data_IF_249025264649
#
_entry.id   IF_249025264649
#
_cell.length_a   1.000
_cell.length_b   1.000
_cell.length_c   1.000
_cell.angle_alpha   90.00
_cell.angle_beta   90.00
_cell.angle_gamma   90.00
#
_symmetry.space_group_name_H-M   'P 1'
#
loop_
_entity.id
_entity.type
_entity.pdbx_description
1 polymer ?
#
# COMPACT_ATOMS: atom_id res chain seq x y z
N UNK A 1 14.88 -15.56 -11.23
CA UNK A 1 13.84 -16.15 -10.26
C UNK A 1 13.75 -15.55 -8.71
N UNK A 2 14.77 -15.66 -7.95
CA UNK A 2 14.73 -14.51 -6.93
C UNK A 2 14.74 -13.46 -6.60
N UNK A 3 15.43 -12.77 -7.54
CA UNK A 3 15.47 -11.41 -7.52
C UNK A 3 13.89 -10.89 -8.64
N UNK A 4 13.10 -11.64 -9.05
CA UNK A 4 11.47 -11.37 -9.08
C UNK A 4 10.77 -11.89 -7.99
N UNK A 5 11.06 -12.31 -6.71
CA UNK A 5 10.05 -12.34 -5.82
C UNK A 5 10.99 -11.58 -4.98
N UNK A 6 11.93 -10.81 -5.24
CA UNK A 6 12.40 -9.82 -4.18
C UNK A 6 11.74 -8.43 -4.96
N UNK A 7 11.71 -8.57 -6.16
CA UNK A 7 10.58 -7.23 -6.64
C UNK A 7 9.30 -7.20 -6.98
N UNK A 8 8.72 -8.18 -6.30
CA UNK A 8 7.01 -8.43 -5.65
C UNK A 8 6.60 -8.71 -4.16
N UNK A 9 7.90 -8.47 -3.66
CA UNK A 9 7.95 -8.29 -2.42
C UNK A 9 8.10 -9.97 -1.86
N UNK A 10 8.00 -11.00 -2.17
CA UNK A 10 7.32 -11.95 -1.63
C UNK A 10 8.72 -13.25 -1.73
N UNK A 11 10.03 -13.30 -1.44
CA UNK A 11 11.12 -14.05 -1.30
C UNK A 11 10.65 -14.63 -0.04
N UNK A 12 10.07 -14.65 0.80
CA UNK A 12 9.66 -15.51 1.63
C UNK A 12 9.17 -16.93 0.70
N UNK A 13 8.75 -16.75 0.07
CA UNK A 13 7.86 -18.15 -0.74
C UNK A 13 8.71 -18.88 -1.45
N UNK A 14 9.67 -18.48 -2.26
CA UNK A 14 11.06 -19.54 -2.33
C UNK A 14 11.55 -20.76 -1.45
N UNK A 15 11.28 -20.90 -0.03
CA UNK A 15 11.44 -21.65 1.07
C UNK A 15 9.80 -22.55 1.69
N UNK A 16 9.47 -21.86 1.13
CA UNK A 16 7.61 -23.46 0.82
C UNK A 16 8.08 -24.55 0.72
N UNK A 17 7.43 -25.76 1.41
CA UNK A 17 7.82 -26.58 0.95
C UNK A 17 7.49 -27.17 -0.23
N UNK A 18 7.91 -28.18 -1.58
CA UNK A 18 7.79 -28.16 -2.95
C UNK A 18 8.40 -26.94 -3.75
N UNK A 19 8.54 -25.53 -3.07
CA UNK A 19 8.60 -24.94 -3.34
C UNK A 19 10.46 -24.55 -4.40
N UNK A 20 10.51 -23.23 -4.53
CA UNK A 20 12.16 -23.03 -5.66
C UNK A 20 13.31 -23.32 -4.64
N UNK A 21 13.32 -23.85 -3.36
CA UNK A 21 14.72 -24.04 -2.48
C UNK A 21 14.65 -25.24 -2.58
N UNK A 22 13.82 -26.07 -2.69
CA UNK A 22 13.75 -27.89 -3.04
C UNK A 22 13.90 -28.29 -4.67
N UNK A 23 13.61 -27.11 -4.91
CA UNK A 23 14.36 -27.64 -6.93
C UNK A 23 15.19 -27.02 -7.12
N UNK A 24 15.95 -26.44 -6.25
CA UNK A 24 17.35 -25.47 -6.80
C UNK A 24 18.46 -26.70 -6.29
N UNK A 25 19.13 -26.93 -7.46
CA UNK A 25 20.28 -28.06 -7.84
C UNK A 25 21.74 -27.37 -7.22
N UNK A 26 21.78 -26.28 -7.04
CA UNK A 26 22.77 -25.21 -6.77
C UNK A 26 22.96 -24.86 -5.28
N UNK A 27 23.85 -26.14 -4.15
CA UNK A 27 23.60 -25.51 -3.47
C UNK A 27 23.62 -24.34 -2.57
N UNK A 28 25.15 -23.61 -3.16
CA UNK A 28 25.65 -22.39 -2.63
C UNK A 28 24.42 -21.35 -3.32
N UNK A 29 23.37 -21.49 -4.36
CA UNK A 29 22.76 -20.24 -4.44
C UNK A 29 21.38 -21.09 -3.49
N UNK A 30 21.35 -22.16 -2.72
CA UNK A 30 20.37 -21.94 -1.99
C UNK A 30 20.37 -21.90 -0.74
N UNK A 31 21.87 -22.06 -0.23
CA UNK A 31 22.28 -21.75 0.87
C UNK A 31 22.17 -19.78 0.99
N UNK A 32 22.63 -18.88 -0.30
CA UNK A 32 22.41 -17.72 -0.11
C UNK A 32 21.04 -17.08 -0.05
N UNK A 33 19.42 -18.03 -0.68
CA UNK A 33 18.60 -17.87 -0.68
C UNK A 33 18.19 -17.99 1.13
N UNK A 34 18.79 -19.33 1.52
CA UNK A 34 18.37 -19.43 2.95
C UNK A 34 18.96 -18.45 4.23
N UNK A 35 19.92 -17.97 4.08
CA UNK A 35 20.60 -17.22 4.59
C UNK A 35 19.95 -15.74 4.46
N UNK A 36 19.76 -15.48 3.37
CA UNK A 36 18.67 -14.02 3.19
C UNK A 36 17.31 -13.86 4.03
N UNK A 37 16.83 -15.71 3.63
CA UNK A 37 15.65 -15.47 4.71
C UNK A 37 16.00 -15.15 6.25
N UNK A 38 16.95 -15.59 6.94
CA UNK A 38 17.40 -15.78 8.48
C UNK A 38 17.27 -14.25 8.30
N UNK A 39 18.22 -13.37 7.35
CA UNK A 39 18.63 -11.57 7.55
C UNK A 39 16.81 -11.31 7.55
N UNK A 40 15.73 -11.72 6.62
CA UNK A 40 14.86 -11.15 6.99
C UNK A 40 13.92 -11.21 7.97
N UNK A 41 13.80 -12.40 8.46
CA UNK A 41 13.20 -13.29 9.51
C UNK A 41 13.48 -12.21 10.93
N UNK A 42 15.02 -12.27 10.73
CA UNK A 42 15.62 -11.05 12.22
C UNK A 42 15.39 -9.60 12.23
N UNK A 43 15.31 -9.03 10.65
CA UNK A 43 14.77 -7.80 10.68
C UNK A 43 12.76 -7.95 11.02
N UNK A 44 12.57 -8.95 10.64
CA UNK A 44 10.65 -8.80 11.58
C UNK A 44 10.82 -8.72 12.71
N UNK A 45 11.48 -9.74 13.45
CA UNK A 45 11.12 -9.57 14.52
C UNK A 45 12.11 -8.29 15.16
N UNK A 46 13.01 -7.47 14.81
CA UNK A 46 13.37 -6.04 14.99
C UNK A 46 12.06 -5.52 14.83
N UNK A 47 11.18 -5.51 14.20
CA UNK A 47 9.72 -4.61 13.78
C UNK A 47 9.26 -4.74 14.67
N UNK A 48 8.88 -5.78 15.45
CA UNK A 48 8.50 -6.33 16.48
C UNK A 48 8.46 -5.58 17.72
N UNK A 49 9.68 -5.63 17.81
CA UNK A 49 10.34 -4.85 19.08
C UNK A 49 10.13 -3.63 19.00
N UNK A 50 10.13 -2.85 17.93
CA UNK A 50 10.26 -1.55 17.76
C UNK A 50 8.82 -0.97 17.92
N UNK A 51 7.78 -1.99 17.07
CA UNK A 51 6.22 -1.70 17.67
C UNK A 51 5.87 -1.48 19.16
N UNK A 52 6.26 -2.61 19.74
CA UNK A 52 5.91 -2.89 21.21
C UNK A 52 6.57 -1.24 22.21
N UNK A 53 7.94 -0.86 21.94
CA UNK A 53 8.42 0.33 22.19
C UNK A 53 7.61 1.27 21.82
N UNK A 54 6.54 1.56 20.34
CA UNK A 54 6.11 2.51 20.45
C UNK A 54 4.41 2.15 20.47
N UNK A 55 4.18 0.86 20.64
CA UNK A 55 2.68 0.82 21.47
C UNK A 55 2.79 1.06 23.06
N UNK A 56 3.98 0.37 23.47
CA UNK A 56 4.12 0.87 24.99
C UNK A 56 3.89 2.58 25.36
N UNK A 57 4.66 3.65 24.41
CA UNK A 57 4.77 5.06 24.58
C UNK A 57 3.28 5.59 24.46
N UNK A 58 2.49 5.26 23.31
CA UNK A 58 1.38 5.39 23.29
C UNK A 58 0.49 4.93 23.83
N UNK A 59 0.47 4.11 24.67
CA UNK A 59 -0.32 3.66 26.36
C UNK A 59 -0.33 4.29 27.29
N UNK A 60 1.26 4.46 27.92
CA UNK A 60 1.41 5.31 28.64
C UNK A 60 0.90 6.61 28.58
N UNK A 61 0.47 6.93 27.60
CA UNK A 61 -0.17 8.36 27.26
C UNK A 61 -1.40 8.69 26.91
N UNK A 62 -2.08 6.97 27.16
CA UNK A 62 -3.80 7.04 27.10
C UNK A 62 -4.14 7.24 25.60
N UNK A 63 -3.29 6.81 24.90
CA UNK A 63 -3.32 7.25 22.98
C UNK A 63 -4.15 5.61 22.54
N UNK A 64 -5.74 5.98 22.14
CA UNK A 64 -6.04 4.32 21.41
C UNK A 64 -5.13 4.59 20.29
N UNK A 65 -4.90 3.28 19.84
CA UNK A 65 -3.74 3.16 18.90
C UNK A 65 -4.27 1.93 17.90
N UNK A 66 -3.97 1.71 16.46
CA UNK A 66 -4.57 0.34 15.80
C UNK A 66 -3.15 0.01 14.78
N UNK A 67 -2.72 -1.00 14.85
CA UNK A 67 -2.18 -1.37 13.51
C UNK A 67 -2.35 -1.39 12.65
N UNK A 68 -2.04 -0.91 11.23
CA UNK A 68 -2.53 -0.59 9.79
C UNK A 68 -2.09 -1.90 9.24
N UNK A 69 -2.23 -2.86 8.41
CA UNK A 69 -1.86 -3.11 7.39
C UNK A 69 -0.34 -4.20 8.04
N UNK A 70 1.01 -4.32 7.33
CA UNK A 70 1.86 -5.08 7.85
C UNK A 70 1.96 -5.92 8.60
N UNK A 71 2.05 -6.03 9.73
CA UNK A 71 1.69 -6.87 10.96
C UNK A 71 0.45 -7.80 10.97
N UNK A 72 -0.61 -6.58 10.66
CA UNK A 72 -1.82 -7.06 10.82
C UNK A 72 -1.83 -7.96 9.70
N UNK A 73 -1.73 -7.80 8.54
CA UNK A 73 -2.22 -8.61 7.04
C UNK A 73 -1.16 -10.04 7.59
N UNK A 74 0.07 -9.43 8.02
CA UNK A 74 0.93 -10.82 8.33
C UNK A 74 -0.14 -12.05 9.13
N UNK A 75 -0.49 -12.09 10.14
CA UNK A 75 -1.75 -12.68 10.80
C UNK A 75 -2.44 -13.52 9.94
N UNK A 76 -2.96 -13.41 8.74
CA UNK A 76 -3.47 -14.05 7.99
C UNK A 76 -2.51 -15.25 7.28
N UNK A 77 -0.88 -15.00 7.21
CA UNK A 77 -0.39 -16.22 6.50
C UNK A 77 -0.25 -17.20 7.19
N UNK A 78 0.04 -18.43 6.74
CA UNK A 78 0.61 -19.50 7.29
C UNK A 78 1.56 -19.40 8.36
N UNK A 79 2.04 -18.62 8.09
CA UNK A 79 3.66 -18.33 8.59
C UNK A 79 3.93 -17.09 8.20
N UNK A 80 3.73 -15.72 9.53
CA UNK A 80 3.99 -14.43 9.15
C UNK A 80 5.15 -14.25 8.59
N UNK A 81 6.24 -14.83 9.12
CA UNK A 81 7.49 -14.93 8.26
C UNK A 81 7.52 -14.94 6.97
N UNK A 82 6.47 -15.13 6.19
CA UNK A 82 6.72 -15.70 4.72
C UNK A 82 6.45 -14.14 4.05
N UNK A 83 5.73 -13.61 4.70
CA UNK A 83 5.74 -12.04 4.63
C UNK A 83 6.30 -11.21 4.56
N UNK A 84 6.96 -10.58 3.78
CA UNK A 84 7.71 -9.20 3.52
C UNK A 84 7.23 -7.94 4.62
N UNK A 85 7.99 -7.27 5.25
CA UNK A 85 7.76 -6.15 5.79
C UNK A 85 8.91 -4.79 5.60
N UNK A 86 8.38 -3.99 5.88
CA UNK A 86 9.00 -2.94 4.89
C UNK A 86 8.77 -1.73 6.45
N UNK A 87 7.69 -1.12 6.31
CA UNK A 87 7.56 0.12 7.56
C UNK A 87 5.93 -0.69 8.56
N UNK A 88 6.31 0.36 9.79
CA UNK A 88 4.80 -0.16 10.82
C UNK A 88 3.97 1.18 10.40
N UNK A 89 3.08 0.74 10.10
CA UNK A 89 1.67 1.80 9.67
C UNK A 89 1.06 1.80 11.03
N UNK A 90 0.42 2.78 11.38
CA UNK A 90 -0.35 2.20 12.88
C UNK A 90 -1.29 3.91 12.28
N UNK A 91 -2.41 3.92 13.17
CA UNK A 91 -3.17 4.96 12.99
C UNK A 91 -3.75 5.65 14.47
N UNK A 92 -3.56 6.50 14.83
CA UNK A 92 -4.15 7.25 16.04
C UNK A 92 -6.01 8.42 15.38
N UNK A 93 -6.49 8.89 16.57
CA UNK A 93 -7.45 9.58 15.85
C UNK A 93 -6.98 11.37 15.58
N UNK A 94 -7.58 11.68 14.93
CA UNK A 94 -7.22 13.23 14.81
C UNK A 94 -6.36 14.21 15.55
N UNK A 95 -7.10 14.06 16.80
CA UNK A 95 -7.24 14.73 17.46
C UNK A 95 -5.86 14.58 18.28
N UNK A 96 -5.66 12.82 18.67
CA UNK A 96 -4.54 12.55 19.18
C UNK A 96 -2.95 12.84 18.46
N UNK A 97 -3.28 13.05 17.43
CA UNK A 97 -2.54 13.05 16.08
C UNK A 97 -0.87 13.69 16.91
N UNK A 98 -0.99 14.64 16.91
CA UNK A 98 -0.29 15.93 17.08
C UNK A 98 0.50 15.45 18.88
N UNK A 99 -0.41 14.97 20.11
CA UNK A 99 -0.02 14.45 21.18
C UNK A 99 0.68 13.31 21.04
N UNK A 100 0.57 11.94 20.11
CA UNK A 100 1.16 10.97 19.84
C UNK A 100 2.61 11.24 18.54
N UNK A 101 2.46 12.06 18.03
CA UNK A 101 3.74 12.60 17.69
C UNK A 101 4.61 13.16 18.52
N UNK A 102 4.38 14.26 19.60
CA UNK A 102 5.36 14.67 20.61
C UNK A 102 5.43 13.48 21.27
N UNK A 103 4.65 12.49 22.07
CA UNK A 103 5.15 11.42 22.49
C UNK A 103 6.24 10.33 22.05
N UNK A 104 5.97 10.19 20.88
CA UNK A 104 7.31 9.20 20.32
C UNK A 104 8.90 9.72 20.30
N UNK A 105 8.43 11.49 19.61
CA UNK A 105 9.77 12.42 19.35
C UNK A 105 10.56 12.18 20.45
N UNK A 106 9.32 12.56 21.86
CA UNK A 106 9.85 12.40 23.42
C UNK A 106 10.79 11.53 23.50
N UNK A 107 10.30 9.82 23.38
CA UNK A 107 10.60 8.44 23.49
C UNK A 107 11.94 8.20 22.51
N UNK A 108 12.49 8.96 21.83
CA UNK A 108 13.85 9.27 21.05
C UNK A 108 13.45 8.69 19.52
N UNK A 109 12.06 8.34 19.07
CA UNK A 109 11.91 7.97 17.96
C UNK A 109 12.14 9.35 16.61
N UNK A 110 12.99 9.54 16.03
CA UNK A 110 13.49 10.38 14.84
C UNK A 110 12.18 10.64 13.89
N UNK A 111 11.82 12.20 14.08
CA UNK A 111 10.44 12.85 13.31
C UNK A 111 11.60 12.86 11.54
N UNK A 112 11.15 12.17 10.38
CA UNK A 112 12.03 12.22 9.31
C UNK A 112 11.00 13.28 8.43
N UNK A 113 10.06 14.23 9.15
CA UNK A 113 9.05 14.53 8.75
C UNK A 113 9.49 16.43 9.23
N UNK A 114 10.64 17.20 9.19
CA UNK A 114 11.00 18.16 9.63
C UNK A 114 10.35 19.52 8.84
N UNK A 115 9.70 19.05 7.79
CA UNK A 115 9.22 20.71 6.68
C UNK A 115 7.48 20.27 6.80
N UNK A 116 7.25 19.23 7.34
CA UNK A 116 5.31 19.31 7.02
C UNK A 116 4.85 17.88 6.81
N UNK A 117 3.38 18.03 7.42
CA UNK A 117 2.68 16.69 7.29
C UNK A 117 2.42 15.94 5.96
N UNK A 118 2.94 15.29 5.41
CA UNK A 118 1.81 14.43 4.06
C UNK A 118 0.68 14.38 4.29
N UNK A 119 -0.14 14.46 3.03
CA UNK A 119 -1.45 14.87 2.85
C UNK A 119 -2.06 13.69 4.46
N UNK A 120 -2.01 12.67 5.07
CA UNK A 120 -2.33 11.71 5.55
C UNK A 120 -1.52 11.13 6.71
N UNK A 121 -0.50 11.27 6.57
CA UNK A 121 0.73 10.50 7.86
C UNK A 121 1.84 11.32 7.62
N UNK A 122 2.68 10.95 9.35
CA UNK A 122 3.93 11.77 9.31
C UNK A 122 4.76 10.54 9.13
N UNK A 123 6.71 10.52 8.68
CA UNK A 123 7.40 9.34 8.98
C UNK A 123 8.25 9.45 10.27
N UNK A 124 8.27 8.50 11.07
CA UNK A 124 9.75 8.58 12.33
C UNK A 124 10.31 7.75 11.56
N UNK A 125 11.68 7.59 12.36
CA UNK A 125 11.92 5.97 12.65
C UNK A 125 12.67 5.80 13.62
N UNK A 126 12.77 4.78 14.00
CA UNK A 126 13.61 4.06 14.98
C UNK A 126 14.47 3.12 14.84
N UNK A 127 15.88 3.43 15.36
CA UNK A 127 17.06 1.90 14.67
C UNK A 127 16.92 1.36 13.56
N UNK A 128 16.07 2.57 12.69
CA UNK A 128 16.58 1.99 11.28
C UNK A 128 14.96 1.44 10.56
N UNK A 129 13.93 1.26 11.34
CA UNK A 129 12.27 1.14 11.30
C UNK A 129 11.74 2.46 10.86
N UNK A 130 11.51 2.54 10.08
CA UNK A 130 10.43 3.64 9.83
C UNK A 130 9.03 3.06 10.15
N UNK A 131 8.45 4.23 10.51
CA UNK A 131 7.01 3.70 11.24
C UNK A 131 6.30 4.93 10.12
N UNK A 132 4.84 5.09 10.02
CA UNK A 132 3.83 5.81 9.63
C UNK A 132 3.06 6.15 10.79
N UNK A 133 2.88 7.12 10.65
CA UNK A 133 1.79 7.50 11.99
C UNK A 133 0.53 7.65 10.68
N UNK A 134 -0.22 7.88 11.19
CA UNK A 134 -1.18 8.06 10.65
C UNK A 134 -2.67 8.92 11.19
N UNK A 135 -3.59 9.43 10.53
CA UNK A 135 -4.79 9.90 11.19
C UNK A 135 -6.11 9.52 10.31
N UNK A 136 -6.01 8.92 9.21
CA UNK A 136 -6.66 7.91 8.38
C UNK A 136 -5.87 6.66 7.27
N UNK A 137 -6.82 5.91 7.01
CA UNK A 137 -5.68 5.26 5.93
C UNK A 137 -5.38 5.53 4.72
N UNK A 138 -4.69 5.12 3.82
CA UNK A 138 -4.42 5.68 3.01
C UNK A 138 -4.98 4.75 1.69
N UNK A 139 -5.45 6.13 0.79
CA UNK A 139 -5.90 5.20 -0.10
C UNK A 139 -7.85 5.64 -0.56
N UNK A 140 -8.46 6.37 0.39
CA UNK A 140 -9.68 6.76 0.41
C UNK A 140 -9.88 7.86 -0.36
N UNK A 141 -10.83 7.11 -1.29
CA UNK A 141 -11.20 7.62 -2.34
C UNK A 141 -12.00 9.03 -2.09
N UNK A 142 -12.13 9.80 -2.58
CA UNK A 142 -12.61 11.58 -2.44
C UNK A 142 -13.76 11.65 -2.39
N UNK A 143 -14.81 12.00 -2.10
CA UNK A 143 -16.37 12.12 -1.82
C UNK A 143 -16.99 10.69 -1.13
N UNK A 144 -16.37 10.04 -0.43
CA UNK A 144 -16.48 8.85 0.43
C UNK A 144 -16.10 8.90 2.19
N UNK A 145 -17.11 10.37 2.42
CA UNK A 145 -17.44 10.15 4.28
C UNK A 145 -17.70 9.15 4.90
N UNK A 146 -18.50 8.19 4.30
CA UNK A 146 -18.29 7.16 5.45
C UNK A 146 -17.17 6.82 5.41
N UNK A 147 -16.28 5.83 4.68
CA UNK A 147 -15.06 5.21 5.17
C UNK A 147 -14.39 5.79 5.92
N UNK A 148 -14.37 7.66 6.21
CA UNK A 148 -13.29 7.74 7.00
C UNK A 148 -14.43 7.77 8.10
N UNK A 149 -15.53 8.19 8.21
CA UNK A 149 -16.06 7.67 9.21
C UNK A 149 -15.97 6.18 9.96
N UNK A 150 -16.31 4.77 8.83
CA UNK A 150 -15.97 3.95 9.61
C UNK A 150 -14.43 3.67 10.24
N UNK A 151 -13.40 4.44 9.61
CA UNK A 151 -12.26 3.93 10.78
C UNK A 151 -12.08 5.03 11.74
N UNK A 152 -12.63 6.21 11.79
CA UNK A 152 -13.04 6.86 12.85
C UNK A 152 -13.59 6.02 14.24
N UNK A 153 -15.06 5.61 13.46
CA UNK A 153 -15.73 4.83 14.60
C UNK A 153 -14.95 3.43 15.16
N UNK A 154 -14.35 2.40 14.08
CA UNK A 154 -13.55 1.46 14.79
C UNK A 154 -12.21 1.59 15.24
N UNK A 155 -11.77 2.65 15.10
CA UNK A 155 -10.72 3.21 16.49
C UNK A 155 -11.29 2.95 17.90
N UNK A 156 -12.27 2.70 18.29
CA UNK A 156 -12.99 2.72 19.37
C UNK A 156 -13.31 1.27 19.96
N UNK A 157 -13.50 0.69 18.69
CA UNK A 157 -13.15 -1.58 18.71
C UNK A 157 -12.49 -2.29 18.32
N UNK A 158 -11.40 -1.79 18.66
CA UNK A 158 -10.01 -2.66 17.78
C UNK A 158 -10.02 -4.03 18.87
N UNK A 159 -9.93 -5.05 18.60
CA UNK A 159 -9.65 -6.12 18.45
C UNK A 159 -7.70 -6.52 18.71
N UNK A 160 -7.41 -6.97 19.76
CA UNK A 160 -5.96 -7.97 20.38
C UNK A 160 -5.79 -8.62 19.12
N UNK A 161 -4.55 -8.48 18.68
CA UNK A 161 -4.00 -9.61 17.64
C UNK A 161 -2.43 -9.76 18.58
N UNK A 162 -1.93 -11.13 17.74
CA UNK A 162 -0.62 -11.85 18.32
C UNK A 162 -0.22 -12.64 17.60
N UNK A 163 1.32 -11.91 17.21
CA UNK A 163 2.15 -12.24 16.04
C UNK A 163 3.48 -12.78 16.67
N UNK A 164 4.10 -14.07 16.99
CA UNK A 164 5.39 -14.14 17.31
C UNK A 164 5.12 -13.74 18.79
N UNK A 165 4.39 -13.97 20.04
CA UNK A 165 4.15 -13.41 21.56
C UNK A 165 4.24 -11.93 20.87
N UNK A 166 3.85 -11.42 20.09
CA UNK A 166 4.08 -9.31 20.35
C UNK A 166 2.41 -9.17 20.18
N UNK A 167 1.67 -9.01 21.54
CA UNK A 167 0.17 -8.43 20.85
C UNK A 167 0.36 -6.95 20.59
N UNK A 168 -0.99 -6.33 19.89
CA UNK A 168 -1.20 -5.44 19.22
C UNK A 168 -2.12 -5.36 19.08
N UNK A 169 -3.39 -4.32 19.06
CA UNK A 169 -4.51 -3.98 18.37
C UNK A 169 -4.50 -3.43 16.94
N UNK A 170 -5.53 -4.19 16.36
CA UNK A 170 -6.37 -3.97 14.94
C UNK A 170 -7.33 -3.60 15.28
N UNK A 171 -7.95 -3.35 13.82
CA UNK A 171 -9.27 -2.85 13.36
C UNK A 171 -9.67 -4.37 13.38
N UNK A 172 -10.93 -4.46 13.61
CA UNK A 172 -12.01 -5.68 13.34
C UNK A 172 -11.69 -6.26 11.60
N UNK A 173 -12.00 -7.87 11.38
CA UNK A 173 -11.48 -8.07 10.28
C UNK A 173 -11.73 -7.22 8.94
N UNK A 174 -12.99 -7.19 9.09
CA UNK A 174 -13.75 -6.26 7.84
C UNK A 174 -13.06 -5.47 7.77
N UNK A 175 -13.17 -4.63 8.84
CA UNK A 175 -12.46 -2.81 8.51
C UNK A 175 -11.34 -2.96 8.19
N UNK A 176 -10.18 -3.86 8.41
CA UNK A 176 -8.85 -4.50 8.09
C UNK A 176 -8.95 -4.74 6.57
N UNK A 177 -9.71 -5.57 6.47
CA UNK A 177 -9.95 -5.57 4.87
C UNK A 177 -10.31 -4.78 3.94
N UNK A 178 -10.93 -3.40 4.46
CA UNK A 178 -11.46 -2.35 3.64
C UNK A 178 -9.49 -1.80 3.68
N UNK A 179 -9.19 -1.29 4.91
CA UNK A 179 -7.89 -1.06 4.56
C UNK A 179 -6.67 -1.31 3.59
N UNK A 180 -7.10 -2.88 3.41
CA UNK A 180 -6.07 -3.86 2.79
C UNK A 180 -6.80 -3.28 1.21
N UNK A 181 -7.69 -3.55 0.98
CA UNK A 181 -7.83 -2.92 -0.14
C UNK A 181 -7.94 -1.65 -0.78
N UNK A 182 -7.95 -0.84 0.05
CA UNK A 182 -8.08 0.92 -0.24
C UNK A 182 -6.02 0.86 -0.63
N UNK A 183 -5.44 0.28 0.28
CA UNK A 183 -3.78 0.19 0.35
C UNK A 183 -3.42 -0.53 -0.88
N UNK A 184 -4.01 -1.50 -1.32
CA UNK A 184 -3.60 -2.05 -3.37
C UNK A 184 -4.70 -1.15 -4.05
N UNK A 185 -5.61 -0.81 -3.65
CA UNK A 185 -5.58 0.88 -4.34
C UNK A 185 -4.65 1.80 -4.84
N UNK A 186 -4.48 1.93 -3.99
CA UNK A 186 -3.43 3.26 -4.06
C UNK A 186 -2.14 2.62 -5.06
N UNK A 187 -1.78 1.50 -4.64
CA UNK A 187 -0.39 0.77 -5.38
C UNK A 187 -0.67 0.90 -6.98
N UNK A 188 -1.80 0.68 -7.65
CA UNK A 188 -2.14 -0.07 -8.33
C UNK A 188 -2.42 2.12 -9.24
N UNK A 189 -2.94 2.72 -8.53
CA UNK A 189 -2.93 4.20 -9.13
C UNK A 189 -1.94 5.08 -9.25
N UNK A 190 -1.02 4.57 -8.05
CA UNK A 190 0.30 5.26 -7.70
C UNK A 190 1.53 4.85 -8.26
N UNK A 191 1.90 3.95 -7.73
CA UNK A 191 3.42 2.98 -8.14
C UNK A 191 3.69 1.69 -8.76
N UNK A 192 2.28 0.83 -8.92
CA UNK A 192 2.63 -0.62 -8.73
C UNK A 192 1.97 -1.18 -8.11
N UNK A 193 0.89 -1.96 -8.27
CA UNK A 193 1.06 -3.56 -6.94
C UNK A 193 1.79 -4.50 -7.50
N UNK A 194 2.51 -5.20 -6.48
CA UNK A 194 3.11 -6.30 -6.35
C UNK A 194 2.07 -7.31 -5.39
N UNK A 195 2.59 -8.78 -5.86
CA UNK A 195 2.13 -9.63 -5.76
C UNK A 195 1.75 -9.56 -4.40
N UNK A 196 2.55 -9.26 -3.16
CA UNK A 196 2.67 -8.83 -1.31
C UNK A 196 1.20 -8.38 -1.46
N UNK A 197 0.58 -6.99 -1.81
CA UNK A 197 -0.58 -6.80 -2.01
C UNK A 197 -1.98 -7.81 -2.31
N UNK A 198 -1.55 -8.16 -3.37
CA UNK A 198 -2.26 -9.48 -4.03
C UNK A 198 -2.25 -10.53 -3.03
N UNK A 199 -1.36 -11.19 -2.32
CA UNK A 199 -1.40 -12.22 -1.64
C UNK A 199 -2.03 -11.78 -0.47
N UNK A 200 -1.89 -10.55 0.32
CA UNK A 200 -2.58 -9.91 1.65
C UNK A 200 -4.25 -10.14 1.33
N UNK A 201 -4.76 -9.41 -0.07
CA UNK A 201 -5.79 -9.25 -0.39
C UNK A 201 -6.76 -10.80 -0.34
N UNK A 202 -5.78 -11.62 -1.13
CA UNK A 202 -6.43 -13.17 -1.37
C UNK A 202 -6.57 -14.11 -0.37
N UNK A 203 -5.56 -13.66 0.95
CA UNK A 203 -5.47 -14.32 2.21
C UNK A 203 -7.10 -14.03 2.62
N UNK A 204 -7.25 -12.36 3.32
CA UNK A 204 -8.51 -11.96 3.67
C UNK A 204 -9.11 -12.09 3.01
N UNK A 205 -9.96 -12.01 2.19
CA UNK A 205 -10.97 -12.87 0.78
C UNK A 205 -10.83 -14.23 1.46
N UNK A 206 -10.10 -15.10 1.27
CA UNK A 206 -10.38 -16.29 1.61
C UNK A 206 -10.91 -17.07 2.91
N UNK A 207 -10.90 -15.80 3.79
CA UNK A 207 -10.59 -16.29 5.17
C UNK A 207 -11.83 -15.43 5.52
N UNK A 208 -12.41 -14.12 5.14
CA UNK A 208 -13.83 -13.51 5.37
C UNK A 208 -15.10 -13.36 4.28
N UNK A 209 -14.76 -13.42 3.52
CA UNK A 209 -15.66 -12.83 1.68
C UNK A 209 -16.17 -14.88 1.09
N UNK A 210 -15.85 -15.30 2.06
CA UNK A 210 -16.35 -15.92 0.84
C UNK A 210 -18.40 -16.79 1.69
N UNK A 211 -19.33 -16.85 0.53
CA UNK A 211 -20.73 -16.47 1.00
C UNK A 211 -21.18 -14.99 1.27
N UNK A 212 -21.52 -15.38 2.48
CA UNK A 212 -22.58 -14.07 2.93
C UNK A 212 -21.55 -13.13 3.51
N UNK A 213 -19.90 -13.25 3.47
CA UNK A 213 -18.90 -12.18 3.70
C UNK A 213 -18.77 -11.33 3.26
N UNK A 214 -19.01 -11.55 1.45
CA UNK A 214 -18.81 -10.13 0.80
C UNK A 214 -20.25 -9.35 1.10
N UNK A 215 -20.90 -9.61 0.94
CA UNK A 215 -22.55 -9.05 1.67
C UNK A 215 -22.09 -8.32 2.52
N UNK A 216 -21.80 -8.46 3.58
CA UNK A 216 -21.38 -7.13 4.81
C UNK A 216 -19.58 -6.35 4.56
N UNK A 217 -19.30 -7.27 3.89
CA UNK A 217 -17.71 -6.26 3.47
C UNK A 217 -18.32 -5.39 2.14
N UNK A 218 -19.14 -5.63 1.42
CA UNK A 218 -19.94 -4.62 0.32
C UNK A 218 -20.71 -3.44 0.76
N UNK A 219 -21.36 -3.69 2.19
CA UNK A 219 -22.21 -2.93 2.05
C UNK A 219 -21.08 -1.69 3.30
N UNK A 220 -20.51 -2.31 3.86
CA UNK A 220 -19.09 -1.32 4.34
C UNK A 220 -18.12 -0.63 3.25
N UNK A 221 -18.08 -0.75 2.16
CA UNK A 221 -17.48 -0.02 1.43
C UNK A 221 -18.15 0.98 1.06
N UNK A 222 -19.52 0.62 0.99
CA UNK A 222 -20.68 2.06 0.52
C UNK A 222 -20.20 2.68 -0.78
N UNK A 223 -19.06 2.44 -1.60
CA UNK A 223 -18.91 2.72 -2.93
C UNK A 223 -18.58 1.75 -4.22
N UNK A 224 -19.34 1.75 -5.22
CA UNK A 224 -19.32 1.06 -6.28
C UNK A 224 -17.71 0.52 -7.06
N UNK A 225 -17.26 1.77 -7.35
CA UNK A 225 -16.27 1.50 -7.51
C UNK A 225 -14.86 1.06 -6.99
N UNK A 226 -14.80 1.45 -5.37
CA UNK A 226 -14.51 0.35 -4.52
C UNK A 226 -14.59 -0.96 -4.64
N UNK A 227 -15.62 -1.41 -4.64
CA UNK A 227 -16.63 -2.85 -4.81
C UNK A 227 -15.74 -3.48 -5.97
N UNK A 228 -15.85 -2.58 -7.22
CA UNK A 228 -15.22 -3.33 -8.62
C UNK A 228 -13.84 -3.50 -8.69
N UNK A 229 -12.78 -2.91 -7.76
CA UNK A 229 -11.76 -3.26 -7.67
C UNK A 229 -11.64 -4.59 -6.36
N UNK A 230 -12.81 -4.69 -5.41
CA UNK A 230 -12.54 -6.04 -4.74
C UNK A 230 -12.85 -7.35 -5.73
N UNK A 231 -13.93 -6.77 -6.47
CA UNK A 231 -14.18 -8.09 -7.09
C UNK A 231 -13.21 -8.29 -8.33
N UNK A 232 -11.98 -7.33 -9.01
CA UNK A 232 -11.21 -7.46 -9.58
C UNK A 232 -10.22 -8.27 -9.53
N UNK A 233 -9.78 -7.70 -7.91
CA UNK A 233 -8.85 -8.61 -7.06
C UNK A 233 -8.84 -9.84 -6.86
N UNK A 234 -10.53 -10.11 -6.38
CA UNK A 234 -10.52 -11.62 -6.33
C UNK A 234 -10.50 -12.51 -7.26
N UNK A 235 -11.41 -12.00 -8.54
CA UNK A 235 -11.01 -12.96 -10.21
C UNK A 235 -10.20 -13.35 -10.34
N UNK A 236 -9.17 -12.13 -10.35
CA UNK A 236 -7.41 -12.34 -10.30
C UNK A 236 -6.58 -13.62 -9.42
N UNK A 237 -7.19 -13.12 -8.16
CA UNK A 237 -6.72 -14.59 -7.62
C UNK A 237 -7.38 -15.94 -7.93
N UNK A 238 -8.56 -15.96 -8.50
CA UNK A 238 -9.50 -17.49 -8.84
C UNK A 238 -8.44 -17.60 -10.09
N UNK A 239 -8.06 -16.77 -11.03
CA UNK A 239 -7.80 -17.19 -12.53
C UNK A 239 -6.12 -17.58 -12.46
N UNK A 240 -4.95 -16.87 -11.41
CA UNK A 240 -4.26 -16.93 -11.20
C UNK A 240 -3.29 -17.64 -9.81
N UNK A 241 -3.93 -17.75 -8.69
CA UNK A 241 -3.56 -17.88 -7.55
C UNK A 241 -4.46 -19.19 -6.77
N UNK A 242 -5.22 -19.87 -7.28
CA UNK A 242 -6.18 -21.43 -7.00
C UNK A 242 -7.07 -20.85 -5.93
N UNK A 243 -7.44 -19.26 -5.91
CA UNK A 243 -8.58 -18.98 -5.03
C UNK A 243 -10.15 -19.60 -5.58
N UNK A 244 -10.98 -20.57 -4.90
CA UNK A 244 -11.74 -21.11 -5.05
C UNK A 244 -12.67 -20.67 -5.48
N UNK A 245 -13.68 -20.96 -7.09
CA UNK A 245 -15.07 -19.99 -7.13
C UNK A 245 -15.56 -20.31 -6.29
N UNK A 246 -15.97 -21.03 -5.76
CA UNK A 246 -17.30 -21.74 -5.01
C UNK A 246 -17.33 -20.87 -3.73
N UNK A 247 -17.88 -19.91 -3.35
CA UNK A 247 -18.35 -18.65 -2.26
C UNK A 247 -17.92 -17.15 -2.83
N UNK A 248 -17.66 -17.11 -4.19
CA UNK A 248 -17.00 -16.30 -4.81
C UNK A 248 -17.85 -15.70 -5.82
N UNK A 249 -18.59 -16.29 -6.04
CA UNK A 249 -19.55 -15.96 -7.54
C UNK A 249 -19.86 -14.56 -7.70
N UNK A 250 -19.72 -13.95 -6.37
CA UNK A 250 -20.36 -12.72 -6.76
C UNK A 250 -18.88 -11.39 -7.34
N UNK A 251 -18.07 -12.03 -7.68
CA UNK A 251 -16.77 -11.56 -8.85
C UNK A 251 -16.72 -11.97 -9.86
N UNK A 252 -18.04 -13.00 -10.35
CA UNK A 252 -17.53 -14.05 -11.51
C UNK A 252 -17.90 -13.04 -13.05
N UNK A 253 -18.41 -11.95 -12.76
CA UNK A 253 -19.06 -10.74 -13.77
C UNK A 253 -17.56 -10.32 -14.20
N UNK A 254 -16.24 -10.10 -13.77
CA UNK A 254 -15.09 -9.66 -14.29
C UNK A 254 -14.62 -10.25 -15.42
N UNK A 255 -14.25 -9.53 -16.45
CA UNK A 255 -13.94 -10.93 -17.52
C UNK A 255 -12.52 -11.00 -17.21
N UNK A 256 -11.98 -12.10 -17.51
CA UNK A 256 -10.63 -12.66 -17.60
C UNK A 256 -9.70 -11.49 -18.09
N UNK A 257 -10.10 -10.77 -19.42
CA UNK A 257 -9.44 -9.56 -19.97
C UNK A 257 -8.54 -8.54 -19.24
N UNK A 258 -9.17 -8.25 -18.20
CA UNK A 258 -9.13 -7.56 -16.95
C UNK A 258 -7.83 -8.17 -15.95
N UNK A 259 -8.33 -9.27 -15.94
CA UNK A 259 -7.07 -9.69 -14.99
C UNK A 259 -5.89 -10.00 -15.77
N UNK A 260 -6.14 -10.09 -17.20
CA UNK A 260 -4.92 -10.31 -17.74
C UNK A 260 -3.72 -8.99 -18.24
N UNK A 261 -4.88 -8.11 -18.61
CA UNK A 261 -3.86 -6.63 -17.79
C UNK A 261 -3.40 -6.68 -16.32
N UNK A 262 -4.04 -7.46 -15.77
CA UNK A 262 -3.71 -6.81 -14.16
C UNK A 262 -2.52 -7.30 -13.86
N UNK A 263 -2.44 -8.67 -14.48
CA UNK A 263 -1.33 -9.52 -14.63
C UNK A 263 -0.37 -9.04 -14.93
N UNK A 264 -0.44 -8.41 -16.34
CA UNK A 264 1.23 -7.54 -17.31
C UNK A 264 1.26 -6.50 -16.39
N UNK A 265 0.71 -5.77 -15.73
CA UNK A 265 0.91 -4.52 -14.71
C UNK A 265 1.81 -5.08 -13.78
N UNK A 266 1.26 -6.45 -13.22
CA UNK A 266 1.98 -6.22 -11.92
C UNK A 266 3.70 -6.91 -11.94
N UNK A 267 3.46 -7.62 -13.29
CA UNK A 267 4.68 -8.30 -13.33
C UNK A 267 6.02 -6.91 -14.18
N UNK A 268 5.25 -6.35 -15.12
CA UNK A 268 5.99 -5.11 -15.56
C UNK A 268 6.59 -4.05 -14.23
N UNK A 269 5.47 -3.77 -13.39
CA UNK A 269 6.06 -2.88 -12.39
C UNK A 269 6.50 -3.40 -11.33
N UNK A 270 6.14 -4.46 -10.67
CA UNK A 270 6.11 -5.49 -9.23
C UNK A 270 6.36 -4.15 -8.22
N UNK A 271 6.40 -4.50 -6.96
CA UNK A 271 5.91 -3.55 -6.15
C UNK A 271 6.74 -2.20 -5.61
N UNK A 272 5.83 -1.50 -6.01
CA UNK A 272 6.39 0.14 -5.73
C UNK A 272 6.86 0.50 -6.94
N UNK A 273 6.21 -0.23 -8.45
CA UNK A 273 7.22 -0.05 -9.56
C UNK A 273 8.92 0.15 -9.59
N UNK A 274 9.20 -0.97 -8.81
CA UNK A 274 11.12 -1.43 -8.23
C UNK A 274 11.64 -1.71 -9.69
N UNK A 275 10.71 -2.67 -10.65
CA UNK A 275 11.64 -3.13 -11.89
C UNK A 275 12.01 -1.85 -12.77
N UNK A 276 11.09 -0.71 -13.21
CA UNK A 276 11.21 0.10 -13.69
C UNK A 276 12.51 1.00 -13.02
N UNK A 277 13.34 1.41 -14.00
CA UNK A 277 14.68 2.30 -13.82
C UNK A 277 14.45 2.84 -13.86
N UNK A 278 13.93 4.23 -13.03
CA UNK A 278 13.45 5.76 -13.70
C UNK A 278 11.84 5.75 -13.27
N UNK A 279 11.42 6.71 -12.40
CA UNK A 279 10.09 7.19 -12.62
C UNK A 279 9.51 7.56 -13.20
N UNK A 280 8.82 7.02 -14.30
CA UNK A 280 8.05 7.17 -15.60
C UNK A 280 6.58 8.14 -15.28
N UNK A 281 7.08 8.95 -15.94
CA UNK A 281 5.89 10.23 -16.00
C UNK A 281 4.55 9.33 -16.39
N UNK A 282 4.46 8.24 -16.66
CA UNK A 282 3.07 7.03 -16.90
C UNK A 282 2.58 7.41 -15.46
N UNK A 283 2.91 7.31 -14.12
CA UNK A 283 2.48 6.99 -13.05
C UNK A 283 1.67 7.63 -12.88
N UNK A 284 1.76 9.15 -13.27
CA UNK A 284 1.10 10.28 -12.56
C UNK A 284 0.66 10.66 -13.22
N UNK A 285 0.74 10.38 -14.59
CA UNK A 285 -0.66 11.23 -15.82
C UNK A 285 -1.84 10.09 -15.91
N UNK A 286 -1.64 8.63 -15.56
CA UNK A 286 -2.94 8.11 -15.62
C UNK A 286 -4.02 8.28 -15.53
N UNK A 287 -3.92 9.22 -14.06
CA UNK A 287 -5.43 9.49 -13.01
C UNK A 287 -5.49 10.76 -13.77
N UNK A 288 -5.34 12.11 -14.57
CA UNK A 288 -4.91 13.13 -14.56
C UNK A 288 -6.22 13.52 -15.95
N UNK A 289 -7.82 13.89 -16.10
CA UNK A 289 -8.18 14.32 -17.17
C UNK A 289 -8.42 15.54 -17.39
N UNK A 290 -8.29 15.99 -18.72
CA UNK A 290 -7.99 17.14 -19.19
C UNK A 290 -7.24 18.29 -18.46
N UNK A 291 -7.39 19.92 -19.06
CA UNK A 291 -7.21 20.86 -18.34
C UNK A 291 -6.88 20.96 -16.90
N UNK A 292 -8.14 20.85 -16.31
CA UNK A 292 -8.13 21.25 -15.10
C UNK A 292 -7.94 20.07 -14.29
N UNK A 293 -7.57 18.82 -14.73
CA UNK A 293 -7.01 17.81 -13.71
C UNK A 293 -5.57 18.08 -13.99
N UNK A 294 -5.08 17.94 -14.95
CA UNK A 294 -3.49 18.50 -14.70
C UNK A 294 -2.88 19.75 -14.20
N UNK A 295 -3.96 20.88 -14.17
CA UNK A 295 -3.55 21.91 -13.43
C UNK A 295 -3.90 21.44 -11.77
N UNK A 296 -4.90 20.62 -11.27
CA UNK A 296 -5.27 20.32 -9.99
C UNK A 296 -3.89 19.76 -9.53
N UNK A 297 -3.48 18.71 -10.36
CA UNK A 297 -2.14 17.99 -10.06
C UNK A 297 -1.20 18.33 -10.02
N UNK A 298 -0.77 19.41 -10.62
CA UNK A 298 0.46 20.75 -10.41
C UNK A 298 0.08 21.19 -9.23
N UNK A 299 -1.17 22.20 -8.79
CA UNK A 299 -1.51 22.64 -7.37
C UNK A 299 -0.96 21.62 -6.15
N UNK A 300 -1.34 20.13 -6.97
CA UNK A 300 -1.49 19.62 -5.14
C UNK A 300 0.21 19.38 -5.16
N UNK A 301 0.57 19.12 -6.04
CA UNK A 301 2.26 18.60 -6.37
C UNK A 301 3.04 19.50 -5.75
N UNK A 302 2.96 20.63 -6.45
CA UNK A 302 3.39 22.00 -5.89
C UNK A 302 3.63 22.21 -4.22
N UNK A 303 2.25 22.12 -3.37
CA UNK A 303 2.08 22.04 -2.11
C UNK A 303 2.79 21.05 -1.69
N UNK A 304 2.67 20.16 -1.94
CA UNK A 304 3.32 19.09 -1.38
C UNK A 304 4.87 18.99 -1.61
N UNK A 305 5.73 19.54 -2.69
CA UNK A 305 6.89 19.36 -2.55
C UNK A 305 7.98 20.61 -2.61
N UNK A 306 6.67 21.95 -2.36
CA UNK A 306 7.19 23.38 -2.14
C UNK A 306 7.45 23.55 -0.76
N UNK A 307 8.55 23.44 0.43
CA UNK A 307 8.82 23.38 1.74
C UNK A 307 7.82 25.00 1.93
N UNK A 308 8.18 26.38 1.07
CA UNK A 308 7.46 27.23 1.37
C UNK A 308 6.30 27.43 1.44
N UNK A 309 5.20 26.92 0.81
CA UNK A 309 3.94 27.34 0.27
C UNK A 309 3.22 26.38 1.40
N UNK A 310 4.58 25.62 2.00
CA UNK A 310 3.89 24.77 3.42
C UNK A 310 3.78 24.89 4.61
N UNK A 311 4.77 26.11 4.53
CA UNK A 311 4.92 27.00 5.32
C UNK A 311 3.96 28.31 5.33
N UNK A 312 3.96 28.83 4.68
CA UNK A 312 3.16 30.20 3.59
C UNK A 312 1.96 30.14 3.31
N UNK A 313 0.80 30.13 3.49
CA UNK A 313 -0.45 30.30 3.37
C UNK A 313 -0.41 30.59 1.46
N UNK A 314 -0.33 31.68 1.69
CA UNK A 314 -0.29 32.88 0.47
C UNK A 314 0.90 32.50 -0.29
N UNK A 315 1.67 31.47 0.06
CA UNK A 315 2.70 30.86 -1.61
C UNK A 315 1.83 30.02 -2.27
N UNK A 316 0.39 29.57 -1.24
CA UNK A 316 0.39 28.01 -1.96
C UNK A 316 -0.33 28.28 -3.29
N UNK A 317 -1.40 29.64 -3.49
CA UNK A 317 -2.26 29.91 -4.94
C UNK A 317 -0.95 29.58 -6.11
N UNK A 318 0.33 29.92 -6.04
CA UNK A 318 1.56 29.63 -6.86
C UNK A 318 2.67 28.54 -6.83
N UNK A 319 1.53 27.53 -6.13
CA UNK A 319 2.66 25.61 -5.72
C UNK A 319 2.91 24.95 -7.60
N UNK A 320 1.50 25.72 -8.09
CA UNK A 320 1.26 24.74 -9.60
C UNK A 320 2.53 25.13 -10.34
N UNK A 321 3.14 26.77 -10.27
CA UNK A 321 3.97 27.07 -10.94
C UNK A 321 6.16 26.28 -10.84
N UNK A 322 5.72 26.20 -9.72
CA UNK A 322 6.92 25.38 -9.05
C UNK A 322 6.74 24.11 -9.41
N UNK A 323 5.66 23.43 -9.14
CA UNK A 323 5.84 21.81 -9.88
C UNK A 323 5.83 21.44 -11.01
N UNK A 324 5.46 22.77 -12.17
CA UNK A 324 5.66 22.63 -13.43
C UNK A 324 7.28 22.92 -14.05
N UNK A 325 7.70 23.84 -13.10
CA UNK A 325 8.96 24.42 -13.42
C UNK A 325 10.07 22.45 -13.40
N UNK A 326 9.72 21.91 -11.73
CA UNK A 326 9.79 20.61 -11.27
C UNK A 326 9.90 19.59 -12.52
N UNK A 327 8.35 19.35 -12.64
CA UNK A 327 8.53 18.60 -14.13
C UNK A 327 9.04 19.00 -15.10
N UNK A 328 9.03 20.00 -15.81
CA UNK A 328 10.30 20.71 -16.89
C UNK A 328 11.57 20.44 -16.86
N UNK A 329 12.07 20.61 -15.40
CA UNK A 329 13.67 20.12 -15.73
C UNK A 329 13.96 18.79 -15.23
N UNK A 330 12.95 17.58 -14.90
CA UNK A 330 12.75 16.49 -15.00
C UNK A 330 12.80 16.16 -16.33
N UNK A 331 12.09 16.49 -17.20
CA UNK A 331 12.59 16.43 -18.78
C UNK A 331 13.25 16.86 -19.02
N UNK A 332 13.79 17.71 -19.17
CA UNK A 332 14.84 18.37 -19.87
C UNK A 332 16.65 17.70 -18.97
N UNK A 333 16.34 17.02 -17.88
CA UNK A 333 17.86 16.44 -17.35
C UNK A 333 17.91 14.86 -17.36
N UNK A 334 16.67 14.19 -18.38
CA UNK A 334 16.56 13.39 -19.01
C UNK A 334 17.39 12.77 -20.08
N UNK A 335 18.57 12.69 -20.35
CA UNK A 335 19.22 12.28 -21.95
C UNK A 335 18.44 11.01 -22.41
N UNK A 336 17.61 10.93 -23.23
CA UNK A 336 17.12 9.72 -24.25
C UNK A 336 15.81 10.33 -24.23
N UNK A 337 14.86 11.17 -24.19
CA UNK A 337 13.70 11.77 -24.56
C UNK A 337 12.95 10.72 -24.98
N UNK A 338 12.87 10.66 -26.74
CA UNK A 338 11.86 10.24 -27.59
C UNK A 338 11.65 8.91 -27.60
N UNK A 339 12.47 7.90 -27.34
CA UNK A 339 11.99 6.47 -26.90
C UNK A 339 10.97 6.57 -26.00
N UNK A 340 11.57 6.90 -24.87
CA UNK A 340 11.07 7.28 -23.51
C UNK A 340 9.78 7.54 -23.40
N UNK A 341 9.29 8.46 -23.91
CA UNK A 341 7.96 9.18 -24.03
C UNK A 341 6.92 8.67 -24.61
N UNK A 342 7.31 8.26 -26.23
CA UNK A 342 6.32 7.20 -26.92
C UNK A 342 6.33 5.84 -25.81
N UNK A 343 7.23 4.95 -24.98
CA UNK A 343 6.42 4.16 -24.02
C UNK A 343 5.74 4.46 -22.75
N UNK A 344 6.33 5.88 -22.43
CA UNK A 344 5.20 5.89 -21.41
C UNK A 344 3.90 6.27 -21.81
N UNK A 345 3.37 6.70 -22.80
CA UNK A 345 2.51 7.18 -23.61
C UNK A 345 1.22 6.10 -23.58
N UNK A 346 2.47 5.30 -24.33
CA UNK A 346 1.36 4.01 -24.38
C UNK A 346 0.98 3.13 -23.34
N UNK A 347 2.13 3.07 -22.10
CA UNK A 347 2.00 2.36 -21.08
C UNK A 347 0.90 3.50 -20.32
N UNK A 348 0.64 4.51 -19.82
CA UNK A 348 0.12 5.33 -19.76
C UNK A 348 -1.20 5.30 -20.22
N UNK A 349 -1.49 4.85 -21.08
CA UNK A 349 -2.87 4.40 -22.08
C UNK A 349 -3.58 2.93 -20.99
N UNK A 350 -2.31 2.14 -21.16
CA UNK A 350 -3.37 0.59 -20.23
C UNK A 350 -2.83 1.19 -19.19
N UNK A 351 -2.60 1.94 -18.34
CA UNK A 351 -2.88 1.77 -16.73
C UNK A 351 -4.13 3.01 -16.65
N UNK A 352 -4.19 3.64 -17.50
CA UNK A 352 -6.05 4.07 -17.75
C UNK A 352 -7.20 3.42 -18.10
N UNK A 353 -6.85 2.22 -18.80
CA UNK A 353 -7.97 1.55 -19.46
C UNK A 353 -7.89 0.39 -18.00
N UNK A 354 -6.87 -0.29 -17.94
CA UNK A 354 -6.72 -0.96 -16.66
C UNK A 354 -7.54 -0.28 -15.34
N UNK A 355 -6.85 0.77 -14.87
CA UNK A 355 -7.51 1.75 -13.59
C UNK A 355 -8.81 1.87 -14.04
N UNK A 356 -9.53 2.70 -15.19
CA UNK A 356 -10.64 2.35 -15.24
C UNK A 356 -11.65 1.11 -15.13
N UNK A 357 -11.47 0.12 -16.05
CA UNK A 357 -12.17 -1.13 -15.44
C UNK A 357 -12.71 -1.56 -14.19
N UNK A 358 -11.23 -1.30 -13.22
CA UNK A 358 -10.78 -1.79 -12.27
C UNK A 358 -11.67 -0.67 -11.30
N UNK A 359 -12.19 0.43 -11.63
CA UNK A 359 -12.90 1.89 -10.90
C UNK A 359 -12.34 2.52 -9.95
N UNK A 360 -10.65 2.74 -10.60
CA UNK A 360 -9.70 3.57 -9.84
C UNK A 360 -9.95 4.92 -10.22
N UNK A 361 -10.27 5.41 -11.44
CA UNK A 361 -10.49 6.59 -11.86
C UNK A 361 -12.46 6.30 -12.38
N UNK A 362 -13.05 7.92 -12.53
CA UNK A 362 -14.35 8.38 -13.13
C UNK A 362 -14.52 8.22 -14.59
N UNK A 363 -15.47 7.71 -15.23
CA UNK A 363 -15.29 7.26 -16.42
C UNK A 363 -15.89 8.30 -17.10
#
# INVERSE_FOLDING_TARGET
MYAELQAQAIPGFALLPGGLLDACADNALAAAWFNRDLGRRALFGHLLNVQDEMLSVLEAKGIPTVILKGVAAGMLYPDPGLRSYGDIDFMVSPADFKRARAALVAAGFEDKDDDGVCDHHVGLDKDGVCLELHWEPNGIPQGTPGLKALFQEALGHTEAACVQGHSFPVFPPMVNGVVLLLHARKHLALGGLGFRQVIDWMLFAKAYLAHDGWTEFSELLGNERVKRTAKCLTRFCQIYLDLPEEGFEWCAEVEPTVCADLLEHVMLLGNFGKKIKGKTGATWLSGIRGPVGFFRYLQRGGVCNWKAARKHALLRPFAWVYQAGRCVRVVLTRKGIAGSVRFDMEETARRRNLGSEMGLYDR
#
